data_IF_010170278122
#
_entry.id   IF_010170278122
#
_cell.length_a   1.000
_cell.length_b   1.000
_cell.length_c   1.000
_cell.angle_alpha   90.00
_cell.angle_beta   90.00
_cell.angle_gamma   90.00
#
_symmetry.space_group_name_H-M   'P 1'
#
loop_
_entity.id
_entity.type
_entity.pdbx_description
1 polymer ?
#
# COMPACT_ATOMS: atom_id res chain seq x y z
N UNK A 1 -15.95 0.31 20.73
CA UNK A 1 -14.16 1.15 19.27
C UNK A 1 -14.91 0.71 18.28
N UNK A 2 -14.59 2.31 17.48
CA UNK A 2 -14.87 2.36 15.83
C UNK A 2 -13.90 1.81 15.17
N UNK A 3 -13.88 0.68 14.33
CA UNK A 3 -13.39 0.47 13.18
C UNK A 3 -12.71 0.76 12.23
N UNK A 4 -11.30 1.18 12.14
CA UNK A 4 -10.77 1.92 11.10
C UNK A 4 -10.67 1.11 9.77
N UNK A 5 -10.50 2.00 8.58
CA UNK A 5 -10.49 1.06 7.17
C UNK A 5 -9.38 2.40 6.99
N UNK A 6 -8.49 2.01 6.55
CA UNK A 6 -6.96 2.99 6.34
C UNK A 6 -7.00 2.90 4.46
N UNK A 7 -6.50 4.33 3.96
CA UNK A 7 -5.72 4.26 3.41
C UNK A 7 -4.38 4.85 3.38
N UNK A 8 -3.27 4.32 3.33
CA UNK A 8 -1.86 4.94 3.89
C UNK A 8 -1.03 4.95 2.43
N UNK A 9 -0.89 6.32 2.56
CA UNK A 9 0.15 7.10 1.22
C UNK A 9 1.19 7.93 2.35
N UNK A 10 2.14 6.90 2.84
CA UNK A 10 3.36 7.55 3.46
C UNK A 10 4.18 8.62 3.05
N UNK A 11 4.85 9.18 3.31
CA UNK A 11 6.08 9.96 2.91
C UNK A 11 7.15 8.78 2.25
N UNK A 12 7.54 9.16 1.19
CA UNK A 12 8.50 8.48 0.06
C UNK A 12 9.93 8.68 0.92
N UNK A 13 10.81 8.21 1.80
CA UNK A 13 11.83 8.33 1.67
C UNK A 13 11.91 7.94 3.63
N UNK A 14 12.95 8.73 4.10
CA UNK A 14 13.70 8.51 5.69
C UNK A 14 12.29 8.62 6.60
N UNK A 15 11.83 7.42 7.31
CA UNK A 15 11.37 7.39 8.47
C UNK A 15 9.85 6.82 7.87
N UNK A 16 9.81 6.06 6.91
CA UNK A 16 8.84 5.72 6.11
C UNK A 16 8.67 3.88 7.34
N UNK A 17 9.99 3.33 7.75
CA UNK A 17 9.39 2.48 8.47
C UNK A 17 8.23 2.74 9.85
N UNK A 18 8.67 3.89 10.00
CA UNK A 18 7.77 4.28 11.38
C UNK A 18 5.70 4.22 11.29
N UNK A 19 5.67 4.34 9.56
CA UNK A 19 4.17 4.12 9.39
C UNK A 19 3.69 2.92 9.50
N UNK A 20 4.67 1.73 8.83
CA UNK A 20 4.36 0.67 8.68
C UNK A 20 4.14 -0.23 10.04
N UNK A 21 5.41 -0.12 10.78
CA UNK A 21 4.87 -0.14 12.30
C UNK A 21 3.68 0.35 12.96
N UNK A 22 3.25 1.50 13.11
CA UNK A 22 2.07 2.13 13.16
C UNK A 22 0.55 1.21 12.70
N UNK A 23 0.90 1.10 11.30
CA UNK A 23 0.12 0.38 10.89
C UNK A 23 0.01 -1.39 11.48
N UNK A 24 1.12 -1.95 11.38
CA UNK A 24 1.19 -3.47 11.96
C UNK A 24 0.67 -3.27 13.59
N UNK A 25 1.02 -2.44 14.52
CA UNK A 25 0.23 -2.57 15.86
C UNK A 25 -1.50 -1.70 15.61
N UNK A 26 -1.32 -1.13 15.07
CA UNK A 26 -3.00 -0.45 15.17
C UNK A 26 -4.13 -1.71 14.59
N UNK A 27 -3.45 -2.66 13.59
CA UNK A 27 -4.16 -3.62 13.29
C UNK A 27 -3.76 -5.11 14.30
N UNK A 28 -2.80 -4.97 14.98
CA UNK A 28 -3.10 -5.91 16.05
C UNK A 28 -3.70 -5.72 17.17
N UNK A 29 -3.91 -4.11 17.30
CA UNK A 29 -5.02 -3.86 18.41
C UNK A 29 -6.20 -3.89 17.83
N UNK A 30 -6.43 -4.44 17.06
CA UNK A 30 -7.76 -4.77 16.22
C UNK A 30 -8.38 -2.68 16.04
N UNK A 31 -7.73 -1.70 15.97
CA UNK A 31 -8.37 -0.50 15.75
C UNK A 31 -8.17 -0.24 14.06
N UNK A 32 -7.50 -0.86 12.89
CA UNK A 32 -7.80 -1.11 12.11
C UNK A 32 -7.73 -2.12 11.45
N UNK A 33 -8.91 -2.32 10.57
CA UNK A 33 -8.91 -4.26 9.97
C UNK A 33 -8.67 -3.83 8.86
N UNK A 34 -8.71 -3.07 7.97
CA UNK A 34 -8.34 -3.02 6.56
C UNK A 34 -7.45 -2.21 6.41
N UNK A 35 -6.38 -2.01 5.46
CA UNK A 35 -5.40 -1.27 5.01
C UNK A 35 -5.02 -1.06 3.40
N UNK A 36 -5.55 -0.13 2.39
CA UNK A 36 -4.26 -0.06 1.40
C UNK A 36 -3.72 0.56 1.60
N UNK A 37 -2.06 0.46 1.07
CA UNK A 37 -0.61 1.33 1.32
C UNK A 37 -0.03 1.53 -0.21
N UNK A 38 0.31 2.65 -0.47
CA UNK A 38 0.77 2.96 -1.82
C UNK A 38 2.18 3.04 -1.00
N UNK A 39 3.14 2.30 -2.01
CA UNK A 39 4.43 2.36 -2.00
C UNK A 39 4.89 2.12 -3.75
N UNK A 40 6.94 2.01 -3.24
CA UNK A 40 7.25 2.30 -4.54
C UNK A 40 7.75 0.08 -4.90
N UNK A 41 7.35 -0.17 -6.23
CA UNK A 41 8.04 -1.62 -6.39
C UNK A 41 10.01 -1.32 -6.15
N UNK A 42 10.05 -1.64 -5.05
CA UNK A 42 11.62 -1.63 -4.64
C UNK A 42 12.33 -2.74 -3.56
N UNK A 43 11.70 -3.88 -4.57
CA UNK A 43 11.64 -5.59 -3.87
C UNK A 43 12.80 -5.50 -2.43
N UNK A 44 14.29 -5.33 -3.03
CA UNK A 44 15.30 -4.73 -2.06
C UNK A 44 15.17 -4.39 -0.53
N UNK A 45 14.24 -3.36 -0.73
CA UNK A 45 14.00 -2.64 0.24
C UNK A 45 13.35 -3.03 1.83
N UNK A 46 13.87 -2.68 3.40
CA UNK A 46 13.40 -3.28 4.04
C UNK A 46 11.66 -2.72 4.14
N UNK A 47 11.43 -1.37 3.55
CA UNK A 47 10.05 -1.25 3.29
C UNK A 47 8.86 -2.21 2.95
N UNK A 48 9.82 -2.97 1.68
CA UNK A 48 9.15 -3.75 1.03
C UNK A 48 8.93 -4.51 1.62
N UNK A 49 10.07 -5.52 2.31
CA UNK A 49 9.76 -6.39 3.32
C UNK A 49 8.93 -6.69 4.11
N UNK A 50 9.32 -5.70 4.52
CA UNK A 50 7.40 -5.22 6.15
C UNK A 50 6.56 -5.46 5.37
N UNK A 51 6.04 -4.62 4.32
CA UNK A 51 4.82 -4.67 3.48
C UNK A 51 4.31 -6.17 3.51
N UNK A 52 5.09 -6.61 2.89
CA UNK A 52 5.03 -8.28 1.91
C UNK A 52 4.90 -9.04 3.29
N UNK A 53 5.52 -8.83 4.66
CA UNK A 53 5.20 -9.66 5.67
C UNK A 53 3.37 -9.24 5.90
N UNK A 54 2.89 -8.46 6.17
CA UNK A 54 1.76 -7.70 6.54
C UNK A 54 0.75 -8.07 5.74
N UNK A 55 0.71 -8.09 4.53
CA UNK A 55 -0.18 -7.96 2.85
C UNK A 55 -0.19 -9.10 3.00
N UNK A 56 -1.70 -9.40 2.47
CA UNK A 56 -2.66 -10.68 1.99
C UNK A 56 -2.45 -10.49 0.15
N UNK A 57 -2.53 -9.44 -0.61
CA UNK A 57 -2.15 -9.33 -1.95
C UNK A 57 -1.58 -7.96 -2.22
N UNK A 58 -1.08 -7.52 -3.33
CA UNK A 58 -0.75 -6.46 -4.12
C UNK A 58 -0.71 -6.25 -5.10
N UNK A 59 -1.34 -5.26 -5.61
CA UNK A 59 -1.59 -4.58 -7.05
C UNK A 59 -0.48 -4.10 -7.63
N UNK A 60 -0.24 -3.89 -8.86
CA UNK A 60 0.74 -3.64 -9.91
C UNK A 60 0.21 -2.87 -10.74
N UNK A 61 -0.39 -1.48 -10.56
CA UNK A 61 -0.99 -0.61 -11.77
C UNK A 61 -0.06 -0.76 -12.86
N UNK A 62 -1.06 -0.79 -14.33
CA UNK A 62 -0.60 -0.81 -15.55
C UNK A 62 0.34 0.49 -16.39
N UNK A 63 -0.09 1.38 -15.28
CA UNK A 63 0.18 3.21 -15.70
C UNK A 63 0.82 3.22 -14.20
N UNK A 64 1.71 4.46 -14.54
CA UNK A 64 2.59 5.18 -13.61
C UNK A 64 1.06 5.72 -12.66
N UNK A 65 1.28 6.22 -11.60
CA UNK A 65 -0.12 7.34 -11.05
C UNK A 65 0.38 8.50 -10.85
N UNK A 66 0.15 9.31 -11.47
CA UNK A 66 0.42 10.94 -11.15
C UNK A 66 -0.42 11.22 -10.36
N UNK A 67 0.93 12.22 -9.03
CA UNK A 67 0.42 13.23 -8.13
C UNK A 67 -0.14 14.11 -8.57
N UNK A 68 -1.04 14.78 -8.27
CA UNK A 68 -1.29 16.06 -8.03
C UNK A 68 -1.73 16.77 -6.61
N UNK A 69 -0.37 18.19 -7.10
CA UNK A 69 -0.16 18.86 -5.84
C UNK A 69 -1.45 19.59 -5.86
N UNK A 70 -1.09 20.57 -5.02
CA UNK A 70 -2.55 21.63 -4.65
C UNK A 70 -2.56 22.57 -5.52
N UNK A 71 -1.26 22.75 -6.39
CA UNK A 71 -1.38 23.82 -7.36
C UNK A 71 -2.09 23.54 -8.59
N UNK A 72 -1.62 21.81 -8.44
CA UNK A 72 -2.27 20.91 -10.23
C UNK A 72 -1.08 20.13 -10.00
N UNK A 73 -0.34 19.85 -11.98
CA UNK A 73 0.46 18.79 -11.89
C UNK A 73 1.92 19.59 -12.33
N UNK A 74 2.89 19.77 -11.23
CA UNK A 74 4.19 20.97 -11.88
C UNK A 74 5.08 19.80 -11.28
N UNK A 75 5.53 18.94 -11.58
CA UNK A 75 6.72 18.02 -11.43
C UNK A 75 6.73 17.42 -12.68
N UNK A 76 8.38 16.61 -12.59
CA UNK A 76 8.59 15.34 -13.94
C UNK A 76 7.49 14.15 -13.54
N UNK A 77 7.23 13.30 -14.28
CA UNK A 77 6.17 11.92 -13.96
C UNK A 77 7.55 11.44 -12.62
N UNK A 78 6.28 10.34 -11.82
CA UNK A 78 6.63 9.92 -10.82
C UNK A 78 8.03 8.75 -11.50
N UNK A 79 8.86 8.74 -10.72
CA UNK A 79 10.02 8.26 -10.88
C UNK A 79 10.06 6.47 -10.52
N UNK A 80 9.38 5.86 -10.30
CA UNK A 80 9.00 4.70 -9.56
C UNK A 80 7.47 3.78 -10.00
N UNK A 81 7.49 2.83 -10.01
CA UNK A 81 6.83 1.82 -10.06
C UNK A 81 5.74 1.83 -9.10
N UNK A 82 4.52 1.93 -8.65
CA UNK A 82 3.81 2.21 -7.73
C UNK A 82 3.30 0.73 -7.31
N UNK A 83 3.30 0.19 -6.24
CA UNK A 83 2.28 -1.03 -5.39
C UNK A 83 1.52 -0.69 -4.82
N UNK A 84 0.33 -1.31 -4.67
CA UNK A 84 -0.88 -1.19 -3.92
C UNK A 84 -0.78 -2.64 -3.14
N UNK A 85 -0.53 -2.02 -1.54
CA UNK A 85 -0.57 -3.57 -0.94
C UNK A 85 -2.05 -3.91 0.22
N UNK A 86 -2.30 -4.88 0.42
CA UNK A 86 -3.36 -4.79 1.09
C UNK A 86 -3.52 -5.79 2.08
N UNK A 87 -3.79 -5.16 3.29
CA UNK A 87 -3.81 -5.62 4.45
C UNK A 87 -5.04 -5.86 5.04
N UNK A 88 -5.51 -7.27 5.47
CA UNK A 88 -6.69 -7.13 5.62
C UNK A 88 -7.43 -8.75 5.75
N UNK A 89 -8.50 -8.92 6.06
CA UNK A 89 -9.10 -10.29 5.63
C UNK A 89 -10.31 -10.33 4.54
N UNK A 90 -10.16 -9.56 3.52
CA UNK A 90 -11.25 -9.60 2.57
C UNK A 90 -10.58 -9.58 1.00
N UNK A 91 -9.48 -10.05 0.84
CA UNK A 91 -8.49 -9.79 0.19
C UNK A 91 -9.71 -9.89 -1.61
N UNK A 92 -11.04 -10.71 -1.67
CA UNK A 92 -11.38 -10.82 -2.70
C UNK A 92 -12.17 -9.31 -3.29
N UNK A 93 -12.50 -9.15 -1.79
CA UNK A 93 -12.31 -7.43 -2.00
C UNK A 93 -11.83 -6.04 -2.65
N UNK A 94 -10.74 -6.69 -2.42
CA UNK A 94 -9.18 -5.49 -2.83
C UNK A 94 -9.11 -5.90 -4.45
N UNK A 95 -9.38 -7.74 -4.60
CA UNK A 95 -9.51 -8.29 -6.15
C UNK A 95 -10.34 -7.37 -7.42
N UNK A 96 -11.34 -7.38 -6.43
CA UNK A 96 -12.47 -7.17 -7.63
C UNK A 96 -12.15 -5.48 -7.74
N UNK A 97 -11.78 -4.73 -6.54
CA UNK A 97 -11.55 -3.67 -7.03
C UNK A 97 -10.57 -2.92 -7.85
N UNK A 98 -9.54 -3.56 -7.49
CA UNK A 98 -8.05 -3.13 -8.54
C UNK A 98 -8.05 -4.28 -9.84
N UNK A 99 -8.74 -4.98 -10.19
CA UNK A 99 -8.83 -5.87 -11.43
C UNK A 99 -9.21 -5.07 -12.89
N UNK A 100 -9.36 -4.01 -12.64
CA UNK A 100 -9.48 -2.80 -14.14
C UNK A 100 -8.11 -2.31 -13.30
N UNK A 101 -7.62 -1.73 -12.73
CA UNK A 101 -6.01 -1.26 -12.26
C UNK A 101 -4.73 -1.59 -12.42
N UNK A 102 -4.90 -3.05 -12.77
CA UNK A 102 -3.00 -3.53 -12.76
C UNK A 102 -3.67 -5.50 -12.43
N UNK A 103 -2.66 -5.97 -12.61
CA UNK A 103 -2.18 -7.07 -11.79
C UNK A 103 -2.62 -7.31 -10.67
N UNK A 104 -2.73 -8.04 -9.90
CA UNK A 104 -2.72 -8.58 -8.68
C UNK A 104 -2.49 -10.00 -8.31
N UNK A 105 -1.31 -9.69 -7.01
CA UNK A 105 -0.99 -10.66 -7.02
C UNK A 105 -1.04 -11.55 -5.29
N UNK A 106 -1.06 -12.58 -5.50
CA UNK A 106 -1.29 -12.88 -3.72
C UNK A 106 0.44 -12.60 -3.38
N UNK A 107 0.38 -11.75 -2.12
CA UNK A 107 1.54 -12.19 -1.60
C UNK A 107 1.66 -13.55 -0.47
N UNK A 108 3.21 -13.96 -1.49
CA UNK A 108 3.47 -14.94 -0.57
C UNK A 108 4.03 -15.27 1.20
N UNK A 109 3.29 -15.83 1.99
CA UNK A 109 2.49 -15.85 3.33
C UNK A 109 1.60 -15.02 3.71
N UNK A 110 1.29 -15.35 4.59
CA UNK A 110 1.26 -16.70 4.99
C UNK A 110 0.67 -18.22 4.69
#
# INVERSE_FOLDING_TARGET
MEVARVFLNPPFGPGVERWFSKLYQERSAGRTTEAIVLWKSATETAAWKTLTAISCRVCFPSARIRFVGPAGYEGPGPTFSPALFYVGERPERFERAFAGIGAVWVVPGK
#
